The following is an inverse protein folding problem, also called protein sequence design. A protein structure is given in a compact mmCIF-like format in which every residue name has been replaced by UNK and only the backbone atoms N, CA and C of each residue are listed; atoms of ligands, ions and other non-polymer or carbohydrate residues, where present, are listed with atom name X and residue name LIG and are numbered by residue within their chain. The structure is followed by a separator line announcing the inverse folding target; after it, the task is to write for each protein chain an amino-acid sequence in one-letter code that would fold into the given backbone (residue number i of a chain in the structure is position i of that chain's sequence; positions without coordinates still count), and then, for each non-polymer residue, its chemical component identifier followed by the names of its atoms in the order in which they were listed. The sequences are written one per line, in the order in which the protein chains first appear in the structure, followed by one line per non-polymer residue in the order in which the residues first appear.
data_IF_349886249727
#
_entry.id   IF_349886249727
#
_cell.length_a   1.000
_cell.length_b   1.000
_cell.length_c   1.000
_cell.angle_alpha   90.00
_cell.angle_beta   90.00
_cell.angle_gamma   90.00
#
_symmetry.space_group_name_H-M   'P 1'
#
loop_
_entity.id
_entity.type
_entity.pdbx_description
1 polymer ?
#
# COMPACT_ATOMS: atom_id res chain seq x y z
N UNK A 1 64.72 48.85 31.49
CA UNK A 1 65.19 48.87 30.26
C UNK A 1 64.30 47.11 30.01
N UNK A 2 64.76 46.08 30.80
CA UNK A 2 64.42 44.35 30.50
C UNK A 2 63.15 44.56 29.91
N UNK A 3 62.13 44.88 30.79
CA UNK A 3 60.60 45.46 30.49
C UNK A 3 59.96 45.22 29.17
N UNK A 4 61.23 46.55 28.11
CA UNK A 4 60.12 46.63 27.01
C UNK A 4 60.56 46.02 25.55
N UNK A 5 62.00 45.39 25.68
CA UNK A 5 62.39 44.41 24.89
C UNK A 5 61.60 43.40 24.60
N UNK A 6 61.41 42.79 26.17
CA UNK A 6 60.71 41.82 25.81
C UNK A 6 59.47 41.38 25.90
N UNK A 7 58.75 42.12 25.74
CA UNK A 7 57.27 42.93 25.33
C UNK A 7 57.55 42.76 23.43
N UNK A 8 58.20 43.57 23.23
CA UNK A 8 58.34 43.69 21.63
C UNK A 8 58.76 42.35 21.17
N UNK A 9 59.63 41.80 21.84
CA UNK A 9 59.66 40.22 21.24
C UNK A 9 58.09 39.28 21.15
N UNK A 10 57.96 39.38 22.51
CA UNK A 10 55.98 38.94 22.24
C UNK A 10 55.00 39.29 21.50
N UNK A 11 55.28 40.36 20.72
CA UNK A 11 54.29 40.91 19.77
C UNK A 11 54.80 40.69 18.93
N UNK A 12 56.35 40.10 18.25
CA UNK A 12 56.70 40.26 17.22
C UNK A 12 56.58 38.44 16.66
N UNK A 13 56.54 37.58 18.12
CA UNK A 13 56.29 37.02 17.86
C UNK A 13 54.66 36.03 17.77
N UNK A 14 53.78 36.67 18.29
CA UNK A 14 52.15 36.68 18.29
C UNK A 14 52.35 37.02 16.63
N UNK A 15 52.80 38.20 15.92
CA UNK A 15 52.81 38.91 14.84
C UNK A 15 53.20 37.84 13.59
N UNK A 16 54.37 36.98 14.02
CA UNK A 16 55.00 36.29 12.86
C UNK A 16 53.93 35.05 12.94
N UNK A 17 52.86 34.37 14.21
CA UNK A 17 52.11 33.35 14.14
C UNK A 17 50.97 34.09 13.73
N UNK A 18 50.60 35.22 13.76
CA UNK A 18 49.61 36.29 13.07
C UNK A 18 49.56 35.86 11.40
N UNK A 19 50.77 36.31 11.13
CA UNK A 19 50.80 35.99 9.57
C UNK A 19 50.95 34.74 8.99
N UNK A 20 51.38 33.73 9.88
CA UNK A 20 51.54 32.22 9.59
C UNK A 20 49.91 31.65 9.22
N UNK A 21 49.42 32.42 10.17
CA UNK A 21 47.65 31.38 10.21
C UNK A 21 47.01 32.32 8.71
N UNK A 22 47.64 33.87 8.32
CA UNK A 22 46.85 34.22 6.98
C UNK A 22 47.05 33.10 5.71
N UNK A 23 48.98 33.09 5.98
CA UNK A 23 49.33 32.51 4.74
C UNK A 23 48.34 31.04 4.62
N UNK A 24 48.14 30.50 5.81
CA UNK A 24 47.22 29.31 6.18
C UNK A 24 46.05 29.21 5.02
N UNK A 25 45.47 30.38 5.47
CA UNK A 25 44.18 30.63 5.61
C UNK A 25 44.53 30.62 4.02
N UNK A 26 45.18 31.92 3.36
CA UNK A 26 44.82 32.39 2.05
C UNK A 26 45.49 31.31 1.02
N UNK A 27 46.28 29.95 1.57
CA UNK A 27 46.57 28.54 0.85
C UNK A 27 44.95 27.85 0.76
N UNK A 28 44.15 27.90 1.47
CA UNK A 28 43.10 26.77 1.82
C UNK A 28 42.07 27.59 0.72
N UNK A 29 41.99 29.06 0.77
CA UNK A 29 40.95 29.55 -0.29
C UNK A 29 41.73 29.81 -1.87
N UNK A 30 42.39 29.61 -1.81
CA UNK A 30 43.15 29.11 -3.12
C UNK A 30 42.81 28.12 -3.60
N UNK A 31 43.32 27.42 -2.85
CA UNK A 31 42.34 25.56 -3.42
C UNK A 31 41.39 25.37 -3.27
N UNK A 32 40.56 25.75 -2.50
CA UNK A 32 39.02 25.74 -2.60
C UNK A 32 38.61 26.96 -3.84
N UNK A 33 39.34 27.85 -4.34
CA UNK A 33 38.94 28.64 -5.25
C UNK A 33 38.89 27.59 -6.60
N UNK A 34 40.28 27.18 -6.50
CA UNK A 34 40.72 26.14 -7.83
C UNK A 34 40.09 25.03 -7.87
N UNK A 35 39.44 24.74 -7.12
CA UNK A 35 38.34 23.20 -6.60
C UNK A 35 36.70 23.87 -7.30
N UNK A 36 36.19 24.88 -6.58
CA UNK A 36 35.27 25.41 -7.22
C UNK A 36 34.97 25.88 -8.85
N UNK A 37 35.81 26.20 -9.08
CA UNK A 37 36.39 26.65 -10.89
C UNK A 37 36.11 25.81 -11.69
N UNK A 38 36.94 24.25 -11.27
CA UNK A 38 36.90 22.97 -12.03
C UNK A 38 35.43 22.80 -11.53
N UNK A 39 34.46 22.70 -10.23
CA UNK A 39 33.50 22.01 -10.46
C UNK A 39 32.62 22.98 -11.40
N UNK A 40 32.82 24.36 -11.45
CA UNK A 40 31.82 24.93 -12.39
C UNK A 40 32.54 25.45 -13.84
N UNK A 41 33.23 24.69 -14.31
CA UNK A 41 33.54 24.18 -15.65
C UNK A 41 33.17 23.01 -16.49
N UNK A 42 33.03 22.25 -15.14
CA UNK A 42 32.33 20.75 -15.40
C UNK A 42 31.03 20.65 -15.47
N UNK A 43 30.24 21.61 -14.90
CA UNK A 43 28.94 21.24 -14.81
C UNK A 43 28.12 20.70 -15.50
N UNK A 44 28.56 20.89 -16.30
CA UNK A 44 27.46 20.14 -17.93
C UNK A 44 28.29 18.21 -17.68
N UNK A 45 29.20 18.13 -17.28
CA UNK A 45 29.90 16.52 -17.38
C UNK A 45 29.14 15.87 -16.23
N UNK A 46 29.14 16.86 -14.75
CA UNK A 46 29.06 16.41 -13.20
C UNK A 46 27.02 15.97 -13.43
N UNK A 47 25.94 16.86 -14.07
CA UNK A 47 24.54 17.07 -14.07
C UNK A 47 24.69 15.62 -14.81
N UNK A 48 25.48 15.70 -16.39
CA UNK A 48 24.88 14.14 -17.25
C UNK A 48 25.49 12.73 -16.03
N UNK A 49 27.13 13.04 -15.57
CA UNK A 49 26.95 11.50 -14.75
C UNK A 49 26.11 11.84 -13.77
N UNK A 50 25.53 12.28 -13.19
CA UNK A 50 24.64 12.24 -11.80
C UNK A 50 22.93 11.98 -12.79
N UNK A 51 22.58 12.19 -13.93
CA UNK A 51 21.34 12.03 -14.88
C UNK A 51 21.52 9.82 -15.01
N UNK A 52 23.01 9.37 -15.47
CA UNK A 52 23.05 8.72 -15.69
C UNK A 52 22.76 7.69 -14.40
N UNK A 53 23.31 8.09 -13.36
CA UNK A 53 23.23 7.68 -11.64
C UNK A 53 22.26 7.28 -11.48
N UNK A 54 21.12 8.51 -11.70
CA UNK A 54 19.73 8.36 -11.15
C UNK A 54 18.92 7.04 -12.13
N UNK A 55 19.05 7.08 -13.94
CA UNK A 55 18.72 6.14 -14.37
C UNK A 55 19.15 4.75 -13.97
N UNK A 56 20.66 4.46 -13.26
CA UNK A 56 20.76 3.17 -13.16
C UNK A 56 19.89 2.75 -11.93
N UNK A 57 19.96 3.61 -11.20
CA UNK A 57 19.38 3.69 -9.01
C UNK A 57 18.40 3.01 -9.83
N UNK A 58 17.08 3.92 -10.25
CA UNK A 58 15.82 3.36 -11.03
C UNK A 58 15.63 2.36 -12.05
N UNK A 59 16.65 1.72 -12.59
CA UNK A 59 16.44 0.49 -13.58
C UNK A 59 15.83 -0.87 -13.44
N UNK A 60 15.06 -0.86 -13.97
CA UNK A 60 14.29 -2.55 -13.95
C UNK A 60 15.65 -3.62 -13.45
N UNK A 61 15.54 -4.18 -12.52
CA UNK A 61 16.24 -5.16 -12.08
C UNK A 61 15.45 -6.58 -12.72
N UNK A 62 16.22 -7.69 -12.79
CA UNK A 62 15.56 -9.35 -13.07
C UNK A 62 14.41 -9.61 -12.49
N UNK A 63 14.55 -9.24 -11.15
CA UNK A 63 13.41 -9.41 -9.94
C UNK A 63 12.00 -8.53 -10.48
N UNK A 64 12.40 -7.40 -10.96
CA UNK A 64 11.11 -6.55 -11.48
C UNK A 64 10.82 -7.13 -12.29
N UNK A 65 11.51 -7.03 -13.57
CA UNK A 65 10.93 -7.48 -14.58
C UNK A 65 10.19 -9.03 -14.46
N UNK A 66 10.41 -9.99 -13.37
CA UNK A 66 9.19 -11.13 -13.67
C UNK A 66 8.02 -10.42 -12.42
N UNK A 67 8.24 -9.94 -11.83
CA UNK A 67 6.96 -9.00 -11.06
C UNK A 67 6.09 -7.95 -12.02
N UNK A 68 6.65 -7.86 -13.11
CA UNK A 68 6.40 -6.79 -14.28
C UNK A 68 5.07 -8.25 -15.16
N UNK A 69 5.47 -9.36 -15.45
CA UNK A 69 5.16 -10.36 -16.00
C UNK A 69 3.77 -10.78 -15.03
N UNK A 70 3.90 -10.46 -13.65
CA UNK A 70 3.17 -11.37 -12.90
C UNK A 70 1.68 -10.36 -12.72
N UNK A 71 2.22 -9.20 -12.49
CA UNK A 71 1.49 -7.51 -12.78
C UNK A 71 0.70 -7.43 -14.09
N UNK A 72 1.66 -8.26 -15.18
CA UNK A 72 0.83 -8.35 -16.15
C UNK A 72 -0.37 -9.23 -16.81
N UNK A 73 -0.04 -10.28 -16.08
CA UNK A 73 -0.64 -11.64 -16.07
C UNK A 73 -2.34 -11.37 -15.48
N UNK A 74 -2.20 -10.40 -13.81
CA UNK A 74 -2.96 -10.34 -12.87
C UNK A 74 -4.19 -9.35 -13.67
N UNK A 75 -3.84 -8.07 -14.23
CA UNK A 75 -3.92 -7.14 -14.83
C UNK A 75 -4.99 -7.69 -16.05
N UNK A 76 -4.65 -8.64 -17.07
CA UNK A 76 -5.21 -9.44 -18.46
C UNK A 76 -6.50 -10.03 -17.71
N UNK A 77 -6.07 -10.92 -16.62
CA UNK A 77 -7.07 -11.67 -15.88
C UNK A 77 -7.79 -10.65 -15.56
N UNK A 78 -7.98 -9.41 -14.92
CA UNK A 78 -9.01 -8.98 -14.35
C UNK A 78 -9.86 -8.42 -15.43
N UNK A 79 -9.40 -7.97 -16.72
CA UNK A 79 -10.57 -7.47 -17.84
C UNK A 79 -11.40 -8.95 -18.33
N UNK A 80 -10.97 -10.42 -18.13
CA UNK A 80 -11.18 -11.24 -18.63
C UNK A 80 -12.16 -11.42 -17.71
N UNK A 81 -12.28 -11.45 -16.14
CA UNK A 81 -12.98 -11.49 -15.10
C UNK A 81 -14.42 -10.43 -15.33
N UNK A 82 -14.21 -9.44 -15.61
CA UNK A 82 -15.05 -7.98 -15.59
C UNK A 82 -15.98 -8.36 -17.38
N UNK A 83 -15.31 -8.73 -18.23
CA UNK A 83 -16.51 -9.70 -19.85
C UNK A 83 -17.08 -10.60 -19.29
N UNK A 84 -16.72 -11.42 -18.50
CA UNK A 84 -17.88 -12.77 -17.71
C UNK A 84 -18.45 -12.02 -16.91
N UNK A 85 -18.58 -11.14 -16.28
CA UNK A 85 -19.78 -10.22 -15.30
C UNK A 85 -20.87 -9.38 -16.12
N UNK A 86 -20.47 -9.36 -17.25
CA UNK A 86 -21.53 -8.08 -18.04
C UNK A 86 -22.51 -8.51 -18.69
N UNK A 87 -22.85 -10.33 -18.34
CA UNK A 87 -24.30 -10.53 -18.97
C UNK A 87 -24.94 -10.75 -16.98
N UNK A 88 -25.57 -9.46 -16.73
CA UNK A 88 -26.93 -10.02 -16.22
C UNK A 88 -26.65 -9.82 -14.69
N UNK A 89 -25.65 -10.08 -14.03
CA UNK A 89 -25.23 -10.27 -12.75
C UNK A 89 -25.21 -8.68 -11.95
N UNK A 90 -26.39 -8.91 -11.15
CA UNK A 90 -26.02 -7.79 -10.15
C UNK A 90 -27.11 -6.34 -10.19
N UNK A 91 -28.25 -6.72 -10.78
CA UNK A 91 -29.13 -5.45 -10.63
C UNK A 91 -29.86 -5.84 -8.81
N UNK A 92 -30.15 -4.85 -8.08
CA UNK A 92 -30.28 -5.20 -6.79
C UNK A 92 -30.90 -6.12 -6.23
N UNK A 93 -31.67 -6.52 -7.33
CA UNK A 93 -33.03 -7.84 -6.83
C UNK A 93 -32.28 -9.42 -6.74
N UNK A 94 -31.06 -9.44 -8.26
CA UNK A 94 -30.57 -10.73 -7.97
C UNK A 94 -29.14 -11.05 -7.30
N UNK A 95 -29.28 -10.07 -6.42
CA UNK A 95 -27.69 -10.25 -5.48
C UNK A 95 -27.90 -11.09 -4.39
N UNK A 96 -26.79 -12.36 -4.16
CA UNK A 96 -26.88 -13.41 -3.10
C UNK A 96 -27.04 -12.00 -1.53
N UNK A 97 -27.41 -13.00 -0.44
CA UNK A 97 -27.33 -11.93 0.69
C UNK A 97 -26.08 -12.07 0.93
N UNK A 98 -25.57 -11.57 2.44
CA UNK A 98 -24.19 -11.54 2.70
C UNK A 98 -23.65 -12.98 2.95
N UNK A 99 -24.77 -13.87 3.36
CA UNK A 99 -24.05 -15.43 3.99
C UNK A 99 -24.28 -16.35 2.88
N UNK A 100 -24.82 -16.01 1.79
CA UNK A 100 -24.71 -16.57 0.79
C UNK A 100 -23.55 -16.14 -0.12
N UNK A 101 -23.22 -15.29 -0.40
CA UNK A 101 -21.80 -14.57 -0.80
C UNK A 101 -20.52 -15.32 -0.08
N UNK A 102 -20.61 -14.86 1.29
CA UNK A 102 -19.39 -15.51 1.61
C UNK A 102 -19.25 -17.04 2.03
N UNK A 103 -20.42 -18.41 1.71
CA UNK A 103 -20.39 -19.22 1.05
C UNK A 103 -19.72 -19.95 -0.34
N UNK A 104 -19.96 -18.97 -1.03
CA UNK A 104 -19.00 -18.96 -2.60
C UNK A 104 -17.83 -18.51 -2.44
N UNK A 105 -17.74 -17.23 -1.45
CA UNK A 105 -16.66 -17.08 -1.14
C UNK A 105 -15.44 -18.06 -0.47
N UNK A 106 -16.14 -18.85 0.24
CA UNK A 106 -15.17 -20.04 0.82
C UNK A 106 -13.70 -20.14 0.20
N UNK A 107 -13.01 -20.00 0.41
CA UNK A 107 -11.49 -20.08 -0.21
C UNK A 107 -11.42 -21.88 -0.30
N UNK A 108 -10.02 -22.45 -1.35
CA UNK A 108 -10.62 -24.06 -1.52
C UNK A 108 -9.70 -24.63 -0.42
N UNK A 109 -9.69 -23.88 0.53
CA UNK A 109 -8.67 -24.44 1.77
C UNK A 109 -10.01 -24.06 3.03
N UNK A 110 -10.63 -23.47 3.42
CA UNK A 110 -11.42 -23.58 4.07
C UNK A 110 -11.86 -24.73 5.25
N UNK A 111 -12.73 -25.96 4.24
CA UNK A 111 -12.65 -27.51 4.57
C UNK A 111 -12.07 -28.08 5.15
N UNK A 112 -10.51 -27.98 4.27
CA UNK A 112 -9.08 -28.70 4.73
C UNK A 112 -8.78 -28.33 6.27
N UNK A 113 -8.91 -27.12 6.28
CA UNK A 113 -8.43 -26.26 7.32
C UNK A 113 -9.16 -25.83 8.67
N UNK A 114 -10.30 -26.74 8.22
CA UNK A 114 -11.64 -26.48 9.63
C UNK A 114 -11.28 -27.68 10.42
N UNK A 115 -10.82 -28.96 9.91
CA UNK A 115 -10.58 -30.26 10.53
C UNK A 115 -9.14 -30.23 11.38
N UNK A 116 -8.43 -29.39 11.19
CA UNK A 116 -6.89 -29.22 11.78
C UNK A 116 -7.09 -28.26 12.92
N UNK A 117 -8.07 -27.10 13.27
CA UNK A 117 -7.66 -26.51 13.93
C UNK A 117 -9.17 -25.84 15.36
N UNK A 118 -9.01 -26.61 16.23
CA UNK A 118 -9.65 -26.29 17.34
C UNK A 118 -10.21 -24.52 17.89
N UNK A 119 -11.09 -24.02 18.17
CA UNK A 119 -11.26 -22.86 18.36
C UNK A 119 -10.56 -22.15 19.97
N UNK A 120 -10.11 -23.24 20.66
CA UNK A 120 -9.35 -23.04 22.05
C UNK A 120 -7.95 -23.06 21.44
N UNK A 121 -7.44 -22.67 20.09
CA UNK A 121 -6.29 -22.90 20.23
C UNK A 121 -6.16 -21.03 19.68
N UNK A 122 -7.22 -20.61 19.53
CA UNK A 122 -7.23 -19.05 19.51
C UNK A 122 -6.16 -18.02 19.95
N UNK A 123 -4.69 -17.82 19.24
CA UNK A 123 -3.85 -17.11 20.45
C UNK A 123 -4.48 -16.29 20.78
N UNK A 124 -3.45 -15.46 21.84
CA UNK A 124 -3.87 -14.77 22.87
C UNK A 124 -3.19 -13.35 23.29
N UNK A 125 -2.09 -13.68 22.39
CA UNK A 125 -0.87 -12.21 22.14
C UNK A 125 -1.38 -11.58 21.19
N UNK A 126 -0.56 -10.38 21.77
CA UNK A 126 -1.67 -8.61 20.69
C UNK A 126 -0.61 -9.39 19.64
N UNK A 127 -1.29 -8.43 18.40
CA UNK A 127 -0.43 -7.93 17.27
C UNK A 127 0.01 -9.59 16.55
N UNK A 128 -0.64 -10.90 17.13
CA UNK A 128 0.02 -12.37 16.20
C UNK A 128 -1.21 -12.90 15.98
N UNK A 129 -0.99 -13.71 14.73
CA UNK A 129 -1.72 -14.71 14.09
C UNK A 129 -1.15 -15.79 13.59
N UNK A 130 -1.78 -17.05 13.29
CA UNK A 130 -1.11 -17.99 13.34
C UNK A 130 -1.87 -17.85 11.28
N UNK A 131 -1.08 -18.67 10.24
CA UNK A 131 -1.53 -18.89 9.18
C UNK A 131 -2.62 -19.50 9.03
N UNK A 132 -2.97 -20.71 10.13
CA UNK A 132 -3.95 -21.57 10.22
C UNK A 132 -5.64 -20.71 10.68
N UNK A 133 -5.31 -19.99 11.66
CA UNK A 133 -6.10 -19.22 12.06
C UNK A 133 -6.50 -17.71 10.68
N UNK A 134 -5.71 -17.36 9.46
CA UNK A 134 -6.31 -16.43 8.74
C UNK A 134 -7.13 -17.35 7.77
N UNK A 135 -6.86 -18.82 7.49
CA UNK A 135 -7.42 -19.73 6.55
C UNK A 135 -9.08 -20.36 7.02
N UNK A 136 -9.30 -20.66 8.29
CA UNK A 136 -10.04 -21.06 8.67
C UNK A 136 -11.45 -20.24 9.78
N UNK A 137 -10.89 -18.82 9.91
CA UNK A 137 -11.04 -18.31 11.03
C UNK A 137 -12.52 -16.67 9.91
N UNK A 138 -13.67 -16.53 10.62
CA UNK A 138 -13.68 -14.71 9.73
C UNK A 138 -12.86 -13.51 9.99
N UNK A 139 -12.72 -13.27 8.86
CA UNK A 139 -11.71 -11.79 9.34
C UNK A 139 -11.82 -10.57 10.63
N UNK A 140 -11.22 -10.52 11.46
CA UNK A 140 -11.01 -9.47 12.48
C UNK A 140 -11.49 -8.46 12.28
N UNK A 141 -12.26 -7.73 11.18
CA UNK A 141 -12.62 -6.66 11.39
C UNK A 141 -14.20 -6.92 11.04
N UNK A 142 -14.56 -7.59 10.63
CA UNK A 142 -16.20 -8.00 11.08
C UNK A 142 -16.85 -8.18 12.53
N UNK A 143 -15.75 -7.86 13.42
CA UNK A 143 -16.08 -7.97 14.43
C UNK A 143 -17.35 -6.80 15.21
N UNK A 144 -18.80 -6.93 15.23
CA UNK A 144 -19.55 -6.11 16.14
C UNK A 144 -19.41 -5.84 17.52
N UNK A 145 -19.19 -7.24 18.07
CA UNK A 145 -19.20 -7.37 19.76
C UNK A 145 -18.23 -6.46 20.19
N UNK A 146 -18.57 -6.15 21.85
CA UNK A 146 -17.89 -5.18 22.41
C UNK A 146 -17.18 -3.66 22.00
N UNK A 147 -17.92 -3.26 20.67
CA UNK A 147 -17.43 -1.76 20.42
C UNK A 147 -18.19 -1.07 21.49
N UNK A 148 -19.34 -0.86 21.41
CA UNK A 148 -20.03 -0.09 22.53
C UNK A 148 -19.31 -0.08 23.90
N UNK A 149 -18.02 -0.96 24.16
CA UNK A 149 -17.40 -0.48 25.57
C UNK A 149 -16.48 0.70 24.98
N UNK A 150 -16.18 1.34 23.88
CA UNK A 150 -15.36 1.81 23.65
C UNK A 150 -15.90 3.32 22.97
N UNK A 151 -17.60 3.57 23.14
CA UNK A 151 -18.22 4.09 22.59
C UNK A 151 -18.32 4.05 21.12
N UNK A 152 -18.02 3.15 20.51
CA UNK A 152 -18.10 3.07 18.64
C UNK A 152 -19.14 2.60 18.44
N UNK A 153 -20.24 3.04 17.82
CA UNK A 153 -21.56 2.34 16.49
C UNK A 153 -20.68 2.21 15.38
N UNK A 154 -20.83 0.48 15.29
CA UNK A 154 -20.69 -0.28 14.37
C UNK A 154 -21.81 -0.23 13.43
N UNK A 155 -22.68 0.71 13.69
CA UNK A 155 -24.01 0.77 12.68
C UNK A 155 -24.99 -0.03 12.73
N UNK A 156 -24.78 -1.18 13.41
CA UNK A 156 -25.09 -2.67 13.91
C UNK A 156 -25.60 -3.20 12.38
N UNK A 157 -25.65 -4.88 12.46
CA UNK A 157 -26.03 -5.09 11.34
C UNK A 157 -24.97 -5.28 10.09
N UNK A 158 -25.32 -4.49 9.11
CA UNK A 158 -24.93 -4.59 7.68
C UNK A 158 -23.77 -3.49 7.53
N UNK A 159 -23.84 -2.22 8.49
CA UNK A 159 -23.39 -1.34 8.64
C UNK A 159 -22.16 -0.94 9.15
N UNK A 160 -21.01 -1.97 9.88
CA UNK A 160 -19.85 -2.30 10.17
C UNK A 160 -19.04 -2.40 8.84
N UNK A 161 -19.18 -2.57 7.83
CA UNK A 161 -18.79 -2.43 6.38
C UNK A 161 -18.38 -0.72 6.34
N UNK A 162 -18.84 0.05 6.68
CA UNK A 162 -18.59 1.17 6.85
C UNK A 162 -17.78 2.05 7.69
N UNK A 163 -17.78 1.47 8.76
CA UNK A 163 -17.52 1.90 10.55
C UNK A 163 -15.59 1.11 9.98
N UNK A 164 -15.21 0.08 9.82
CA UNK A 164 -14.05 -0.51 9.42
C UNK A 164 -13.13 -0.72 8.19
N UNK A 165 -12.41 0.08 8.53
CA UNK A 165 -11.31 0.67 7.36
C UNK A 165 -10.74 -1.10 6.34
N UNK A 166 -10.95 -2.62 6.54
CA UNK A 166 -10.97 -2.97 6.36
C UNK A 166 -11.96 -3.68 5.05
N UNK A 167 -13.47 -2.85 5.12
CA UNK A 167 -14.29 -3.27 3.97
C UNK A 167 -13.82 -1.69 3.24
N UNK A 168 -13.18 -1.33 3.32
CA UNK A 168 -12.87 -0.38 1.92
C UNK A 168 -11.98 -0.55 1.33
N UNK A 169 -12.41 -0.33 -0.46
CA UNK A 169 -11.68 -0.82 -1.72
C UNK A 169 -10.53 -0.76 -1.56
N UNK A 170 -10.11 0.23 -1.24
CA UNK A 170 -8.30 0.82 -1.30
C UNK A 170 -7.96 0.63 0.26
N UNK A 171 -8.42 1.46 1.49
CA UNK A 171 -7.95 1.06 2.49
C UNK A 171 -8.02 -0.07 3.17
N UNK A 172 -8.96 -1.00 2.48
CA UNK A 172 -8.68 -3.00 2.89
C UNK A 172 -7.36 -3.40 2.41
N UNK A 173 -6.78 -3.39 1.59
CA UNK A 173 -5.46 -3.68 0.89
C UNK A 173 -4.34 -3.27 2.17
N UNK A 174 -4.51 -2.30 2.87
CA UNK A 174 -3.53 -1.58 3.83
C UNK A 174 -4.07 -2.22 5.43
N UNK A 175 -4.86 -1.41 5.42
CA UNK A 175 -5.63 -1.65 7.06
C UNK A 175 -6.72 -3.52 7.01
N UNK A 176 -6.73 -4.32 5.77
CA UNK A 176 -7.34 -5.08 6.06
C UNK A 176 -6.48 -6.01 6.26
N UNK A 177 -5.73 -6.03 5.39
CA UNK A 177 -4.33 -6.95 5.71
C UNK A 177 -3.34 -6.92 6.65
N UNK A 178 -3.70 -5.50 7.55
CA UNK A 178 -2.77 -5.56 8.36
C UNK A 178 -3.54 -6.24 9.64
N UNK A 179 -4.95 -5.74 9.56
CA UNK A 179 -5.67 -6.12 10.67
C UNK A 179 -5.87 -7.89 10.85
N UNK A 180 -6.37 -8.88 9.61
CA UNK A 180 -5.84 -9.60 9.50
C UNK A 180 -4.36 -10.70 10.08
N UNK A 181 -3.56 -9.45 9.71
CA UNK A 181 -2.08 -10.11 10.09
C UNK A 181 -1.80 -9.94 11.70
N UNK A 182 -2.35 -9.33 12.32
CA UNK A 182 -2.33 -8.92 13.64
C UNK A 182 -3.64 -9.19 14.48
N UNK A 183 -5.17 -9.87 13.78
CA UNK A 183 -5.62 -9.85 14.52
C UNK A 183 -6.55 -8.66 15.09
N UNK A 184 -6.19 -7.47 14.59
CA UNK A 184 -6.87 -6.34 15.14
C UNK A 184 -8.65 -5.74 14.15
N UNK A 185 -9.01 -4.76 14.57
CA UNK A 185 -9.84 -4.30 13.48
C UNK A 185 -9.50 -2.30 13.74
N UNK A 186 -9.50 -2.19 12.76
CA UNK A 186 -9.40 -0.33 12.40
C UNK A 186 -10.53 0.29 12.31
N UNK A 187 -11.00 1.31 13.07
CA UNK A 187 -12.60 1.92 12.69
C UNK A 187 -12.07 3.07 11.99
N UNK A 188 -13.13 3.51 11.30
CA UNK A 188 -13.62 4.57 10.01
C UNK A 188 -14.29 5.50 11.34
N UNK A 189 -14.15 6.91 11.02
CA UNK A 189 -13.26 7.73 10.58
C UNK A 189 -12.10 8.03 11.20
N UNK A 190 -11.94 7.42 12.38
CA UNK A 190 -10.96 7.77 13.44
C UNK A 190 -9.49 6.94 12.87
N UNK A 191 -9.49 5.91 12.48
CA UNK A 191 -8.41 5.24 12.52
C UNK A 191 -7.68 4.21 13.79
N UNK A 192 -8.65 4.77 14.61
CA UNK A 192 -8.20 3.98 15.80
C UNK A 192 -8.57 2.35 15.97
N UNK A 193 -7.75 1.63 16.51
CA UNK A 193 -7.03 0.14 16.06
C UNK A 193 -7.25 -0.34 17.67
N UNK A 194 -8.05 -1.65 17.33
CA UNK A 194 -8.51 -2.62 19.03
C UNK A 194 -8.37 -3.86 18.36
N UNK A 195 -7.34 -4.56 19.28
CA UNK A 195 -7.70 -6.24 19.17
C UNK A 195 -9.03 -6.84 19.60
N UNK A 196 -8.81 -8.11 18.69
CA UNK A 196 -10.10 -9.00 18.65
C UNK A 196 -9.44 -10.08 19.82
N UNK A 197 -10.56 -10.03 20.38
CA UNK A 197 -10.54 -11.63 21.22
C UNK A 197 -11.59 -12.52 20.93
N UNK A 198 -11.48 -13.71 21.62
CA UNK A 198 -12.70 -14.74 21.66
C UNK A 198 -12.99 -15.15 22.79
N UNK A 199 -14.30 -15.14 23.15
CA UNK A 199 -14.78 -15.25 24.69
C UNK A 199 -15.92 -14.68 24.84
N UNK A 200 -16.63 -14.26 25.82
CA UNK A 200 -17.53 -14.41 26.23
C UNK A 200 -17.14 -12.45 27.65
N UNK A 201 -16.34 -12.33 27.66
CA UNK A 201 -15.67 -11.15 28.52
C UNK A 201 -16.30 -9.81 27.54
N UNK A 202 -17.35 -9.77 27.44
CA UNK A 202 -18.07 -8.02 26.92
C UNK A 202 -19.49 -8.16 27.27
N UNK A 203 -20.14 -6.68 27.40
CA UNK A 203 -21.12 -6.36 27.40
C UNK A 203 -21.54 -6.25 26.38
N UNK A 204 -23.03 -6.67 26.37
CA UNK A 204 -24.21 -6.61 25.07
C UNK A 204 -24.61 -5.33 25.04
N UNK A 205 -25.34 -4.84 24.43
CA UNK A 205 -25.90 -3.45 24.13
C UNK A 205 -27.35 -3.22 25.33
N UNK A 206 -27.90 -4.03 26.00
CA UNK A 206 -28.26 -4.16 27.08
C UNK A 206 -27.85 -3.99 28.44
N UNK A 207 -26.58 -4.01 28.37
CA UNK A 207 -25.46 -3.76 29.26
C UNK A 207 -25.12 -4.97 30.33
N UNK A 208 -25.48 -6.30 29.97
CA UNK A 208 -25.34 -6.82 30.89
C UNK A 208 -24.11 -8.35 30.09
N UNK A 209 -23.51 -8.95 30.58
CA UNK A 209 -22.18 -9.64 30.27
C UNK A 209 -22.81 -11.21 28.90
N UNK A 210 -22.07 -10.56 28.04
CA UNK A 210 -22.46 -12.13 26.78
C UNK A 210 -22.70 -13.25 27.62
N UNK A 211 -23.60 -14.28 27.32
CA UNK A 211 -23.88 -15.39 27.65
C UNK A 211 -22.93 -16.33 26.62
N UNK A 212 -23.24 -16.08 25.46
CA UNK A 212 -22.42 -16.60 24.15
C UNK A 212 -20.62 -16.16 23.64
N UNK A 213 -19.91 -16.48 23.91
CA UNK A 213 -18.13 -16.91 23.09
C UNK A 213 -18.07 -16.43 21.83
N UNK A 214 -17.78 -15.21 21.44
CA UNK A 214 -17.52 -15.03 20.08
C UNK A 214 -16.73 -13.63 20.07
N UNK A 215 -15.91 -13.50 18.48
CA UNK A 215 -15.21 -12.16 18.62
C UNK A 215 -15.38 -11.22 19.18
N UNK A 216 -14.98 -10.85 20.01
CA UNK A 216 -15.67 -9.12 20.40
C UNK A 216 -13.78 -8.05 20.17
N UNK A 217 -14.31 -6.71 20.09
CA UNK A 217 -13.11 -6.03 20.84
C UNK A 217 -12.74 -6.05 22.13
N UNK A 218 -11.65 -6.30 22.06
CA UNK A 218 -11.28 -6.51 23.63
C UNK A 218 -10.06 -4.79 24.34
N UNK A 219 -9.38 -4.64 23.41
CA UNK A 219 -8.32 -3.31 24.18
C UNK A 219 -8.04 -2.72 22.71
N UNK A 220 -8.07 -1.21 23.29
CA UNK A 220 -7.34 -0.26 22.28
C UNK A 220 -5.75 -1.28 21.50
N UNK A 221 -5.35 -1.16 20.26
CA UNK A 221 -3.84 -1.25 19.54
C UNK A 221 -3.69 -0.24 19.23
N UNK A 222 -2.23 -0.20 19.21
CA UNK A 222 -1.64 0.84 18.70
C UNK A 222 -1.79 0.70 16.93
N UNK A 223 -2.08 1.98 16.34
CA UNK A 223 -2.57 1.80 15.22
C UNK A 223 -1.13 1.67 14.00
N UNK A 224 -0.03 1.94 14.55
CA UNK A 224 1.60 2.28 14.35
C UNK A 224 2.02 0.90 14.55
N UNK A 225 1.65 0.06 15.82
CA UNK A 225 2.03 -1.48 15.68
C UNK A 225 1.30 -2.22 14.93
N UNK A 226 0.02 -2.36 14.52
CA UNK A 226 -1.00 -2.69 13.87
C UNK A 226 -0.59 -2.91 12.27
N UNK A 227 -0.03 -1.71 12.09
CA UNK A 227 0.57 -1.07 10.51
C UNK A 227 2.28 -2.15 10.73
N UNK A 228 2.90 -1.77 11.58
CA UNK A 228 4.41 -2.15 11.59
C UNK A 228 4.12 -3.70 11.91
N UNK A 229 3.62 -4.58 12.29
CA UNK A 229 3.81 -6.17 13.01
C UNK A 229 2.63 -6.41 11.68
N UNK A 230 1.52 -5.75 10.93
CA UNK A 230 0.86 -6.43 9.92
C UNK A 230 1.96 -6.42 8.87
N UNK A 231 2.73 -5.26 8.39
CA UNK A 231 3.31 -5.20 7.26
C UNK A 231 4.67 -4.77 7.60
N UNK A 232 5.33 -3.86 7.93
CA UNK A 232 6.26 -3.20 7.87
C UNK A 232 7.24 -4.74 8.11
N UNK A 233 7.45 -5.25 9.29
CA UNK A 233 7.94 -6.24 9.79
C UNK A 233 8.34 -7.30 9.29
N UNK A 234 6.93 -7.48 8.58
CA UNK A 234 6.72 -9.05 7.56
C UNK A 234 7.50 -8.67 6.42
N UNK A 235 7.69 -7.50 5.79
CA UNK A 235 8.35 -7.14 4.82
C UNK A 235 10.09 -7.31 5.13
N UNK A 236 10.21 -6.68 6.50
CA UNK A 236 11.70 -6.52 7.16
C UNK A 236 12.46 -7.66 7.30
N UNK A 237 11.69 -8.54 7.77
CA UNK A 237 12.03 -9.79 8.14
C UNK A 237 11.40 -10.92 8.01
N UNK A 238 11.31 -11.47 6.17
CA UNK A 238 10.59 -11.93 5.62
C UNK A 238 10.53 -13.63 6.48
N UNK A 239 11.97 -13.88 6.85
CA UNK A 239 12.45 -15.58 6.94
C UNK A 239 11.81 -15.71 8.23
N UNK A 240 11.33 -14.61 9.13
CA UNK A 240 11.36 -15.27 10.94
C UNK A 240 9.63 -15.37 10.69
N UNK A 241 9.58 -16.35 11.83
CA UNK A 241 8.35 -16.74 12.40
C UNK A 241 7.13 -16.53 11.18
N UNK A 242 7.53 -17.14 10.02
CA UNK A 242 7.03 -17.18 9.11
C UNK A 242 6.15 -16.03 8.36
N UNK A 243 7.11 -14.92 8.77
CA UNK A 243 6.15 -13.11 8.34
C UNK A 243 5.78 -13.53 6.78
N UNK A 244 6.19 -13.65 5.86
CA UNK A 244 6.07 -14.15 4.27
C UNK A 244 4.81 -14.14 4.43
N UNK A 245 4.86 -15.57 4.91
CA UNK A 245 3.26 -16.89 4.79
C UNK A 245 2.40 -16.08 5.44
N UNK A 246 2.27 -15.46 6.82
CA UNK A 246 1.35 -14.79 7.38
C UNK A 246 1.04 -13.41 6.21
N UNK A 247 1.82 -12.97 5.88
CA UNK A 247 1.04 -11.46 4.69
C UNK A 247 0.96 -12.00 3.57
N UNK A 248 1.32 -12.68 2.71
CA UNK A 248 0.48 -13.15 1.84
C UNK A 248 -0.98 -13.83 1.84
N UNK A 249 -0.82 -14.77 2.77
CA UNK A 249 -2.43 -15.16 3.86
C UNK A 249 -2.89 -14.45 4.20
N UNK A 250 -2.98 -13.15 4.75
CA UNK A 250 -3.76 -12.12 4.44
C UNK A 250 -3.87 -11.51 3.62
N UNK A 251 -3.33 -10.90 2.66
CA UNK A 251 -3.35 -10.05 1.95
C UNK A 251 -4.51 -11.22 0.48
N UNK A 252 -4.10 -12.52 0.68
CA UNK A 252 -4.98 -13.38 -0.11
C UNK A 252 -6.39 -13.29 0.12
N UNK A 253 -6.78 -13.10 1.54
CA UNK A 253 -7.74 -13.57 2.72
C UNK A 253 -8.75 -12.12 2.66
N UNK A 254 -8.08 -10.87 2.73
CA UNK A 254 -8.56 -9.46 2.10
C UNK A 254 -9.15 -9.15 0.92
N UNK A 255 -8.07 -10.29 -0.21
CA UNK A 255 -8.28 -10.78 -1.67
C UNK A 255 -9.90 -11.18 -1.76
N UNK A 256 -10.36 -12.11 -1.49
CA UNK A 256 -11.42 -13.08 -1.16
C UNK A 256 -12.40 -12.32 0.09
N UNK A 257 -12.29 -12.03 0.65
CA UNK A 257 -13.28 -10.73 1.77
C UNK A 257 -13.65 -9.88 0.63
N UNK A 258 -12.92 -8.82 0.01
CA UNK A 258 -13.63 -7.78 -0.71
C UNK A 258 -14.36 -7.98 -1.68
N UNK A 259 -14.02 -9.06 -2.33
CA UNK A 259 -14.84 -10.00 -3.64
C UNK A 259 -15.86 -10.50 -2.62
N UNK A 260 -16.38 -11.04 -1.91
CA UNK A 260 -17.23 -11.63 -1.24
C UNK A 260 -18.22 -10.36 -0.75
N UNK A 261 -17.81 -9.44 -0.44
CA UNK A 261 -18.29 -8.46 0.29
C UNK A 261 -18.87 -7.60 -1.10
N UNK A 262 -18.47 -7.37 -2.13
CA UNK A 262 -18.28 -6.90 -3.58
C UNK A 262 -19.55 -7.60 -4.16
N UNK A 263 -19.88 -8.73 -4.23
CA UNK A 263 -20.30 -9.79 -4.39
C UNK A 263 -22.04 -9.59 -3.75
N UNK A 264 -22.31 -9.32 -2.93
CA UNK A 264 -23.14 -9.32 -1.74
C UNK A 264 -24.28 -8.19 -2.54
N UNK A 265 -25.54 -8.47 -1.96
CA UNK A 265 -26.48 -7.25 -1.45
C UNK A 265 -26.33 -6.17 -1.87
N UNK A 266 -25.80 -5.42 -0.50
CA UNK A 266 -25.08 -4.22 -0.05
C UNK A 266 -23.85 -4.02 -0.49
N UNK A 267 -22.72 -5.02 -1.47
CA UNK A 267 -21.52 -4.38 -1.85
C UNK A 267 -20.66 -3.99 -0.85
N UNK A 268 -19.60 -3.41 -1.12
CA UNK A 268 -18.64 -2.58 -0.57
C UNK A 268 -19.03 -1.03 -0.81
N UNK A 269 -18.93 -0.48 -0.04
CA UNK A 269 -19.52 1.37 0.09
C UNK A 269 -18.15 1.70 -0.93
N UNK A 270 -18.67 2.87 -1.87
CA UNK A 270 -17.49 3.46 -2.44
C UNK A 270 -16.18 3.68 -1.80
N UNK A 271 -14.90 4.35 -2.48
CA UNK A 271 -13.67 4.01 -2.15
C UNK A 271 -13.67 5.55 -1.48
N UNK A 272 -12.58 5.57 0.37
CA UNK A 272 -12.99 6.18 0.78
C UNK A 272 -14.06 6.81 1.73
N UNK A 273 -15.51 5.93 1.25
CA UNK A 273 -16.71 6.91 1.83
C UNK A 273 -17.04 6.81 3.68
N UNK A 274 -16.37 5.65 3.95
CA UNK A 274 -16.24 5.65 5.66
C UNK A 274 -15.46 6.70 6.11
N UNK A 275 -15.09 7.67 5.63
CA UNK A 275 -13.84 8.86 5.74
C UNK A 275 -15.61 9.90 6.21
N UNK A 276 -16.37 9.62 5.68
CA UNK A 276 -17.98 10.51 6.02
C UNK A 276 -19.19 9.97 6.37
N UNK A 277 -19.35 9.92 7.81
CA UNK A 277 -20.70 8.29 8.09
C UNK A 277 -21.60 8.04 7.55
N UNK A 278 -21.72 10.14 7.49
CA UNK A 278 -22.86 10.91 7.13
C UNK A 278 -23.04 10.24 5.51
N UNK A 279 -22.32 10.72 5.14
CA UNK A 279 -22.33 10.61 2.94
C UNK A 279 -22.26 8.96 2.81
N UNK A 280 -21.51 8.02 3.52
CA UNK A 280 -21.38 6.70 3.58
C UNK A 280 -22.77 6.15 3.38
N UNK A 281 -23.61 5.84 4.95
CA UNK A 281 -24.97 6.19 5.01
C UNK A 281 -25.94 6.61 4.11
N UNK A 282 -25.52 7.65 3.83
CA UNK A 282 -26.66 7.99 2.42
C UNK A 282 -26.44 7.50 1.28
N UNK A 283 -25.50 7.10 0.91
CA UNK A 283 -24.65 6.86 -0.50
C UNK A 283 -25.41 5.47 -0.26
N UNK A 284 -25.01 4.90 0.68
CA UNK A 284 -25.75 2.68 1.16
C UNK A 284 -26.96 2.82 1.16
N UNK A 285 -28.15 3.80 1.68
CA UNK A 285 -28.82 3.30 1.84
C UNK A 285 -29.80 3.83 0.68
N UNK A 286 -29.33 4.87 -0.12
CA UNK A 286 -29.83 4.89 -1.60
C UNK A 286 -29.53 4.19 -3.06
N UNK A 287 -28.50 2.87 -2.50
CA UNK A 287 -28.11 2.15 -3.47
C UNK A 287 -26.95 2.33 -4.10
N UNK A 288 -26.56 2.97 -3.79
CA UNK A 288 -25.05 3.90 -4.20
C UNK A 288 -23.62 3.21 -3.36
N UNK A 289 -23.43 1.87 -4.65
CA UNK A 289 -22.14 1.00 -3.82
C UNK A 289 -21.59 0.42 -4.89
N UNK A 290 -20.52 0.14 -4.79
CA UNK A 290 -18.86 -0.16 -5.76
C UNK A 290 -20.19 -1.37 -6.97
N UNK A 291 -21.08 -1.91 -6.49
CA UNK A 291 -21.59 -3.12 -7.50
C UNK A 291 -22.34 -1.82 -8.32
N UNK A 292 -23.38 -0.74 -7.83
CA UNK A 292 -24.35 0.21 -8.51
C UNK A 292 -23.61 1.12 -8.84
N UNK A 293 -22.76 1.93 -8.70
CA UNK A 293 -21.95 2.42 -9.74
C UNK A 293 -21.25 2.04 -11.02
N UNK A 294 -21.50 2.04 -12.00
CA UNK A 294 -21.74 1.12 -13.42
C UNK A 294 -20.73 0.39 -13.96
N UNK A 295 -20.74 0.07 -15.18
CA UNK A 295 -19.39 -0.96 -15.76
C UNK A 295 -18.14 -0.03 -15.75
N UNK A 296 -18.21 1.25 -15.90
CA UNK A 296 -17.18 1.87 -15.91
C UNK A 296 -16.34 1.99 -14.84
N UNK A 297 -16.98 2.30 -13.68
CA UNK A 297 -16.31 2.47 -12.01
C UNK A 297 -15.98 1.21 -11.71
N UNK A 298 -16.64 0.34 -11.57
CA UNK A 298 -16.68 -1.43 -11.47
C UNK A 298 -14.90 -1.57 -12.04
N UNK A 299 -14.91 -1.27 -13.25
CA UNK A 299 -13.80 -1.63 -14.25
C UNK A 299 -11.97 -0.54 -13.37
N UNK A 300 -12.69 0.29 -13.10
CA UNK A 300 -11.53 1.58 -12.28
C UNK A 300 -11.10 0.66 -11.24
N UNK A 301 -12.13 0.52 -10.61
CA UNK A 301 -11.95 0.11 -9.07
C UNK A 301 -11.14 -1.39 -8.66
N UNK A 302 -11.71 -1.86 -9.63
CA UNK A 302 -10.89 -3.53 -9.94
C UNK A 302 -9.46 -2.97 -10.36
N UNK A 303 -9.17 -2.31 -11.35
CA UNK A 303 -7.70 -1.65 -11.52
C UNK A 303 -6.63 -0.95 -11.00
N UNK A 304 -7.59 -0.31 -9.99
CA UNK A 304 -6.82 0.37 -8.85
C UNK A 304 -6.48 -0.82 -7.84
N UNK A 305 -7.62 -1.61 -7.63
CA UNK A 305 -7.08 -2.88 -6.76
C UNK A 305 -5.60 -3.53 -7.18
N UNK A 306 -5.52 -3.65 -8.33
CA UNK A 306 -4.62 -4.64 -8.73
C UNK A 306 -3.48 -4.05 -8.50
N UNK A 307 -3.39 -2.68 -9.30
CA UNK A 307 -2.22 -1.95 -8.65
C UNK A 307 -1.93 -1.85 -7.31
N UNK A 308 -2.40 -1.79 -6.43
CA UNK A 308 -2.24 -1.89 -5.32
C UNK A 308 -1.73 -3.18 -4.85
N UNK A 309 -2.01 -3.99 -5.05
CA UNK A 309 -1.69 -5.62 -5.12
C UNK A 309 -0.57 -5.63 -5.67
N UNK A 310 0.00 -5.61 -6.52
CA UNK A 310 1.23 -5.26 -7.48
C UNK A 310 2.59 -4.63 -6.83
N UNK A 311 1.86 -2.89 -6.19
CA UNK A 311 2.84 -2.13 -5.65
C UNK A 311 2.96 -2.86 -3.97
N UNK A 312 2.23 -3.26 -3.18
CA UNK A 312 2.03 -3.79 -2.00
C UNK A 312 3.59 -5.28 -2.51
N UNK A 313 3.03 -6.35 -3.15
CA UNK A 313 3.84 -7.01 -3.04
C UNK A 313 5.27 -6.83 -3.75
N UNK A 314 5.12 -6.25 -4.62
CA UNK A 314 6.89 -5.87 -5.03
C UNK A 314 7.69 -5.01 -4.06
N UNK A 315 6.70 -3.84 -3.64
CA UNK A 315 7.65 -3.36 -2.52
C UNK A 315 8.33 -4.38 -1.09
N UNK A 316 7.24 -5.62 -0.96
CA UNK A 316 7.81 -6.20 0.20
C UNK A 316 8.42 -7.03 -0.48
N UNK A 317 8.77 -7.54 -1.61
CA UNK A 317 9.97 -8.59 -1.43
C UNK A 317 10.85 -7.92 -2.62
N UNK A 318 11.27 -6.64 -2.68
CA UNK A 318 12.47 -6.04 -2.89
C UNK A 318 13.15 -5.65 -1.52
N UNK A 319 12.23 -4.67 -0.37
CA UNK A 319 12.71 -4.57 0.58
C UNK A 319 13.11 -5.47 1.44
N UNK A 320 12.96 -6.80 1.01
CA UNK A 320 13.18 -7.92 2.04
C UNK A 320 14.63 -8.50 1.42
N UNK A 321 15.24 -8.14 0.15
CA UNK A 321 16.12 -8.78 -0.34
C UNK A 321 17.21 -7.91 -0.83
N UNK A 322 16.84 -6.31 -0.78
CA UNK A 322 17.64 -5.44 -1.25
C UNK A 322 18.03 -4.82 -0.07
N UNK A 323 19.44 -3.97 0.26
CA UNK A 323 19.69 -2.85 1.37
C UNK A 323 19.16 -1.87 0.45
N UNK A 324 18.13 -1.30 0.65
CA UNK A 324 17.26 0.40 -0.08
C UNK A 324 17.41 1.33 0.47
N UNK A 325 18.94 2.04 0.33
CA UNK A 325 18.94 3.54 0.98
C UNK A 325 17.82 4.14 0.83
N UNK A 326 17.10 4.36 -0.17
CA UNK A 326 15.98 5.54 -0.94
C UNK A 326 14.62 5.12 -1.06
N UNK A 327 13.48 4.86 -0.06
CA UNK A 327 11.95 4.50 -0.48
C UNK A 327 11.64 5.24 -2.26
N UNK A 328 11.97 6.37 -2.58
CA UNK A 328 11.64 6.84 -3.40
C UNK A 328 12.16 6.78 -4.97
N UNK A 329 13.29 6.21 -4.98
CA UNK A 329 13.99 5.08 -5.93
C UNK A 329 13.25 3.75 -6.19
N UNK A 330 12.97 3.30 -5.26
CA UNK A 330 12.04 1.73 -5.10
C UNK A 330 10.88 2.63 -5.52
N UNK A 331 9.92 3.50 -5.31
CA UNK A 331 8.96 3.73 -5.85
C UNK A 331 8.97 3.75 -7.13
N UNK A 332 9.71 4.52 -7.87
CA UNK A 332 9.92 4.50 -8.97
C UNK A 332 10.45 3.47 -10.26
N UNK A 333 10.68 2.64 -9.13
CA UNK A 333 10.52 1.27 -10.39
C UNK A 333 9.35 0.70 -9.83
N UNK A 334 8.55 0.39 -9.17
CA UNK A 334 7.23 0.11 -8.79
C UNK A 334 6.55 0.55 -9.30
N UNK A 335 6.47 2.24 -9.54
CA UNK A 335 6.03 2.92 -10.83
C UNK A 335 5.92 2.29 -11.73
N UNK A 336 6.74 1.87 -12.64
CA UNK A 336 7.73 1.76 -13.75
C UNK A 336 7.02 0.18 -13.99
N UNK A 337 6.64 -0.65 -13.29
CA UNK A 337 6.19 -1.99 -13.42
C UNK A 337 4.44 -1.95 -13.23
N UNK A 338 3.79 -0.85 -12.40
CA UNK A 338 2.30 -0.80 -12.50
C UNK A 338 1.80 -0.12 -14.38
N UNK A 339 2.52 0.98 -14.56
CA UNK A 339 2.58 1.42 -15.60
C UNK A 339 2.99 0.60 -17.33
N UNK A 340 4.03 -0.42 -16.93
CA UNK A 340 3.74 -0.77 -17.76
C UNK A 340 3.24 -2.05 -18.21
N UNK A 341 2.46 -2.86 -17.01
CA UNK A 341 1.60 -3.81 -16.86
C UNK A 341 0.55 -3.38 -17.29
N UNK A 342 0.22 -2.25 -17.02
CA UNK A 342 -1.08 -1.44 -17.61
C UNK A 342 -1.44 -0.71 -19.04
N UNK A 343 -0.16 -0.55 -19.34
CA UNK A 343 -0.14 -0.52 -20.37
C UNK A 343 -0.20 -1.65 -21.66
N UNK A 344 0.21 -2.43 -21.11
CA UNK A 344 0.26 -3.81 -22.15
C UNK A 344 -1.21 -4.69 -22.02
N UNK A 345 -1.41 -4.16 -20.63
CA UNK A 345 -3.10 -4.65 -20.50
C UNK A 345 -4.21 -3.65 -21.42
N UNK A 346 -3.77 -2.90 -21.89
CA UNK A 346 -4.72 -1.65 -22.24
C UNK A 346 -4.92 -2.03 -23.64
N UNK A 347 -3.61 -2.65 -24.17
CA UNK A 347 -3.20 -2.56 -25.28
C UNK A 347 -3.58 -3.92 -26.39
N UNK A 348 -3.24 -4.90 -25.00
CA UNK A 348 -4.07 -5.92 -25.36
C UNK A 348 -5.72 -5.83 -25.32
N UNK A 349 -5.92 -5.65 -24.58
CA UNK A 349 -8.10 -4.97 -24.61
C UNK A 349 -8.31 -4.54 -25.94
N UNK A 350 -7.33 -3.18 -26.58
CA UNK A 350 -7.54 -2.72 -27.46
C UNK A 350 -7.55 -3.71 -28.47
N UNK A 351 -6.41 -4.53 -28.78
CA UNK A 351 -6.07 -5.33 -29.70
C UNK A 351 -7.46 -6.56 -29.81
N UNK A 352 -7.78 -6.55 -28.96
CA UNK A 352 -8.69 -7.83 -28.86
C UNK A 352 -10.12 -7.52 -29.35
N UNK A 353 -10.49 -6.40 -29.23
CA UNK A 353 -11.67 -5.17 -29.10
C UNK A 353 -11.19 -4.97 -31.38
N UNK A 354 -10.16 -4.54 -31.63
CA UNK A 354 -9.81 -4.71 -33.16
C UNK A 354 -10.14 -5.84 -33.85
N UNK A 355 -9.42 -6.77 -33.36
CA UNK A 355 -9.90 -8.42 -33.96
C UNK A 355 -11.21 -8.94 -34.20
N UNK A 356 -11.66 -8.44 -32.96
CA UNK A 356 -13.17 -9.10 -32.86
C UNK A 356 -13.87 -7.94 -34.05
N UNK A 357 -14.00 -6.80 -34.08
CA UNK A 357 -14.34 -5.93 -35.52
C UNK A 357 -14.08 -6.52 -36.40
N UNK A 358 -12.52 -6.83 -37.05
CA UNK A 358 -11.72 -7.66 -38.21
C UNK A 358 -12.90 -9.24 -38.71
N UNK A 359 -12.85 -9.77 -37.60
CA UNK A 359 -13.13 -11.38 -37.61
C UNK A 359 -14.77 -11.83 -37.59
N UNK A 360 -15.36 -10.70 -36.51
CA UNK A 360 -16.85 -11.03 -36.70
C UNK A 360 -17.82 -9.33 -37.37
N UNK A 361 -17.23 -8.81 -37.69
CA UNK A 361 -17.91 -7.44 -38.57
C UNK A 361 -18.00 -6.07 -37.40
N UNK A 362 -18.23 -6.66 -36.16
CA UNK A 362 -18.50 -5.82 -34.90
C UNK A 362 -17.48 -5.65 -33.52
N UNK A 363 -17.48 -5.05 -33.18
CA UNK A 363 -16.01 -5.43 -31.83
C UNK A 363 -17.19 -5.34 -31.00
N UNK A 364 -16.68 -6.47 -30.34
CA UNK A 364 -17.27 -6.97 -28.76
C UNK A 364 -17.15 -5.84 -27.55
N UNK A 365 -18.36 -5.26 -27.85
CA UNK A 365 -17.83 -3.70 -26.79
C UNK A 365 -18.64 -4.28 -25.41
N UNK A 366 -18.82 -5.51 -25.20
CA UNK A 366 -19.16 -6.23 -23.79
C UNK A 366 -17.85 -6.41 -23.03
N UNK A 367 -16.81 -6.49 -23.87
CA UNK A 367 -15.62 -6.69 -23.06
C UNK A 367 -14.13 -5.21 -23.14
N UNK A 368 -14.77 -4.70 -23.68
CA UNK A 368 -13.99 -3.13 -23.73
C UNK A 368 -13.92 -2.81 -21.94
N UNK A 369 -12.44 -2.70 -21.78
CA UNK A 369 -12.24 -1.98 -20.29
C UNK A 369 -11.80 -0.46 -20.04
N UNK A 370 -12.63 0.24 -20.53
CA UNK A 370 -12.71 1.81 -20.71
C UNK A 370 -12.15 2.28 -19.20
N UNK A 371 -12.93 1.79 -17.75
CA UNK A 371 -12.39 1.77 -16.80
C UNK A 371 -10.37 1.81 -16.25
N UNK A 372 -9.83 0.49 -17.09
CA UNK A 372 -8.48 0.62 -17.02
C UNK A 372 -8.07 1.43 -18.10
N UNK A 373 -8.72 1.57 -19.42
CA UNK A 373 -7.77 3.31 -19.79
C UNK A 373 -7.92 4.25 -19.30
N UNK A 374 -8.45 4.28 -18.05
CA UNK A 374 -8.58 5.76 -17.32
C UNK A 374 -7.60 5.78 -16.21
N UNK A 375 -7.49 4.34 -15.55
CA UNK A 375 -6.65 4.28 -14.99
C UNK A 375 -5.00 4.11 -15.33
N UNK A 376 -4.76 3.47 -16.62
CA UNK A 376 -3.47 3.60 -17.28
C UNK A 376 -2.63 4.96 -17.49
N UNK A 377 -4.08 6.08 -18.13
CA UNK A 377 -3.64 7.23 -18.72
C UNK A 377 -3.70 8.02 -17.18
N UNK A 378 -4.01 8.10 -15.90
CA UNK A 378 -3.61 8.37 -14.79
C UNK A 378 -2.45 7.72 -14.65
N UNK A 379 -1.88 7.00 -14.72
CA UNK A 379 -1.07 6.07 -14.60
C UNK A 379 0.69 6.61 -15.21
N UNK A 380 0.45 6.66 -16.17
CA UNK A 380 1.27 7.38 -16.97
C UNK A 380 1.73 8.40 -16.86
N UNK A 381 0.67 9.56 -16.69
CA UNK A 381 1.09 10.69 -16.41
C UNK A 381 1.39 11.26 -15.13
N UNK A 382 0.60 10.61 -13.72
CA UNK A 382 0.86 10.43 -12.37
C UNK A 382 2.75 9.81 -12.26
N UNK A 383 3.01 9.32 -13.09
CA UNK A 383 4.18 8.07 -12.71
C UNK A 383 5.40 8.96 -13.16
N UNK A 384 4.86 9.83 -14.39
CA UNK A 384 6.25 10.59 -15.00
C UNK A 384 6.62 11.73 -14.21
N UNK A 385 5.13 12.69 -13.70
CA UNK A 385 5.35 13.86 -12.26
C UNK A 385 6.36 13.15 -11.38
N UNK A 386 5.89 11.80 -10.57
CA UNK A 386 6.41 11.22 -9.50
C UNK A 386 7.61 10.89 -9.94
N UNK A 387 8.29 10.64 -10.98
CA UNK A 387 9.85 10.32 -11.37
C UNK A 387 10.52 11.35 -11.62
N UNK A 388 9.99 12.57 -11.91
CA UNK A 388 10.85 13.89 -12.34
C UNK A 388 10.91 14.67 -11.09
N UNK A 389 9.93 14.66 -10.45
CA UNK A 389 10.76 15.47 -8.75
C UNK A 389 11.26 14.51 -8.06
N UNK A 390 11.41 12.94 -7.80
CA UNK A 390 12.47 12.16 -7.29
C UNK A 390 13.71 12.41 -8.20
N UNK A 391 13.87 12.98 -9.49
CA UNK A 391 15.03 12.72 -10.51
C UNK A 391 15.66 14.22 -9.10
N UNK A 392 14.66 15.75 -9.50
CA UNK A 392 15.02 17.03 -9.57
C UNK A 392 15.94 17.02 -8.26
N UNK A 393 14.94 16.28 -6.99
CA UNK A 393 15.36 15.97 -5.52
C UNK A 393 16.82 15.54 -5.15
N UNK A 394 16.78 14.23 -6.50
CA UNK A 394 18.20 13.34 -6.63
C UNK A 394 19.65 14.42 -6.94
N UNK A 395 18.90 14.88 -8.23
CA UNK A 395 20.16 16.06 -8.79
C UNK A 395 20.60 17.41 -8.05
N UNK A 396 19.52 17.66 -7.17
CA UNK A 396 19.88 19.01 -6.00
C UNK A 396 20.94 18.62 -4.97
N UNK A 397 20.35 16.97 -4.56
CA UNK A 397 21.52 16.37 -3.29
C UNK A 397 22.78 16.38 -4.26
N UNK A 398 22.45 15.30 -4.71
CA UNK A 398 24.27 14.70 -5.26
C UNK A 398 24.92 16.13 -5.84
N UNK A 399 23.89 16.99 -6.46
CA UNK A 399 24.78 18.43 -7.51
C UNK A 399 25.92 19.20 -5.79
N UNK A 400 24.53 18.88 -4.61
CA UNK A 400 25.18 20.24 -3.55
C UNK A 400 26.47 19.53 -3.05
N UNK A 401 26.14 18.28 -3.09
CA UNK A 401 27.50 17.45 -2.78
C UNK A 401 28.51 17.55 -3.11
N UNK A 402 28.99 17.32 -4.39
CA UNK A 402 29.91 17.71 -5.41
C UNK A 402 30.41 19.23 -5.27
N UNK A 403 29.25 20.10 -4.87
CA UNK A 403 29.11 21.61 -4.29
C UNK A 403 30.30 21.61 -3.37
N UNK A 404 29.48 21.09 -2.57
CA UNK A 404 30.40 21.19 -0.98
C UNK A 404 30.99 20.06 -0.57
N UNK A 405 31.32 19.38 -1.11
CA UNK A 405 32.65 18.20 -1.07
C UNK A 405 32.11 17.72 0.51
N UNK A 406 31.31 17.09 0.41
CA UNK A 406 30.10 16.43 1.54
C UNK A 406 30.12 14.62 0.71
#
# INVERSE_FOLDING_TARGET
MKNKFDSLKKENEANQKGVQEIITNLNNIQEETKRVSLVAKNVNIIISDLDKQFESATKLKKVDIVFLFLATALQITRQYLLAKSTNNAFGMENRPNDKEAAKKADGPFKHIMQEKYHIDNRESHFYHISVEEIWSKPVPFDVQSGSTNFGINMGGGNYHRLATAGHDPILGWIFGTANIATRTVTTLPTFESFHVKYGNNFFTRSGEQSKRAMDFMSNHAQTSKVLQYGITNRILHPSKDRNLEILISALAMEAIHLKSDYSSRRSLSLPFAGLSPTIAKKASDMGVDMASVGHISKQVGIAVTVNTIVSLLHRLLILSTEEIMNTNLLQVRTNKIITYSNTIATASNLAYIGATAALKGAPDMKALDIGGFLVTLYKLISSVNFQNKVKEEFLEKEFYNKVMNE
#
